data_IF_422423086704
#
_entry.id   IF_422423086704
#
_cell.length_a   1.000
_cell.length_b   1.000
_cell.length_c   1.000
_cell.angle_alpha   90.00
_cell.angle_beta   90.00
_cell.angle_gamma   90.00
#
_symmetry.space_group_name_H-M   'P 1'
#
loop_
_entity.id
_entity.type
_entity.pdbx_description
1 polymer ?
#
# COMPACT_ATOMS: atom_id res chain seq x y z
N UNK A 1 20.55 15.52 -36.32
CA UNK A 1 19.36 15.08 -36.81
C UNK A 1 18.30 14.41 -36.11
N UNK A 2 18.71 13.30 -35.88
CA UNK A 2 17.77 12.37 -34.74
C UNK A 2 17.77 12.67 -33.37
N UNK A 3 19.38 13.56 -32.84
CA UNK A 3 19.61 13.96 -31.58
C UNK A 3 18.66 15.34 -31.58
N UNK A 4 17.92 16.04 -32.44
CA UNK A 4 17.38 17.38 -32.31
C UNK A 4 16.07 17.08 -32.39
N UNK A 5 15.53 16.13 -32.57
CA UNK A 5 13.99 15.45 -32.28
C UNK A 5 14.31 15.14 -30.99
N UNK A 6 15.20 14.66 -30.32
CA UNK A 6 14.79 13.46 -28.55
C UNK A 6 14.79 14.64 -28.01
N UNK A 7 15.66 15.83 -28.12
CA UNK A 7 15.47 17.18 -27.42
C UNK A 7 14.44 18.12 -27.48
N UNK A 8 13.76 17.98 -28.62
CA UNK A 8 12.38 18.08 -28.30
C UNK A 8 11.18 17.70 -28.01
N UNK A 9 11.59 16.38 -28.01
CA UNK A 9 10.57 15.59 -27.61
C UNK A 9 10.34 14.68 -25.98
N UNK A 10 11.85 15.31 -25.28
CA UNK A 10 12.03 14.72 -23.82
C UNK A 10 11.38 15.32 -22.95
N UNK A 11 11.36 17.01 -23.30
CA UNK A 11 10.89 17.92 -22.02
C UNK A 11 9.36 17.61 -21.78
N UNK A 12 8.52 17.58 -23.29
CA UNK A 12 7.07 17.10 -23.21
C UNK A 12 6.90 16.19 -22.62
N UNK A 13 7.33 14.58 -23.04
CA UNK A 13 7.28 13.55 -22.18
C UNK A 13 7.37 14.11 -20.88
N UNK A 14 8.63 14.37 -20.60
CA UNK A 14 8.70 14.37 -19.04
C UNK A 14 7.99 15.62 -18.88
N UNK A 15 7.32 16.46 -19.21
CA UNK A 15 6.15 16.97 -18.54
C UNK A 15 5.15 16.55 -18.33
N UNK A 16 4.27 15.57 -19.65
CA UNK A 16 3.14 14.74 -19.40
C UNK A 16 3.47 13.73 -18.11
N UNK A 17 4.81 13.35 -18.03
CA UNK A 17 4.98 11.84 -17.25
C UNK A 17 4.79 12.50 -15.73
N UNK A 18 5.50 14.01 -15.45
CA UNK A 18 5.32 14.22 -14.08
C UNK A 18 4.04 14.80 -14.02
N UNK A 19 3.32 15.10 -14.82
CA UNK A 19 1.83 15.38 -14.13
C UNK A 19 1.33 14.04 -14.04
N UNK A 20 1.36 13.57 -14.79
CA UNK A 20 0.35 11.89 -14.64
C UNK A 20 0.80 11.20 -13.42
N UNK A 21 1.87 11.33 -13.10
CA UNK A 21 2.83 10.35 -11.78
C UNK A 21 1.80 11.00 -10.71
N UNK A 22 3.24 12.70 -10.58
CA UNK A 22 2.75 13.57 -9.64
C UNK A 22 0.93 13.73 -9.67
N UNK A 23 0.37 13.92 -9.87
CA UNK A 23 -0.97 14.78 -9.72
C UNK A 23 -2.28 13.41 -9.92
N UNK A 24 -2.13 13.00 -11.28
CA UNK A 24 -3.06 12.04 -11.65
C UNK A 24 -2.93 10.70 -10.42
N UNK A 25 -1.98 9.95 -10.23
CA UNK A 25 -1.58 8.93 -9.62
C UNK A 25 -1.99 8.87 -8.26
N UNK A 26 -1.80 10.31 -7.94
CA UNK A 26 -1.68 10.45 -6.64
C UNK A 26 -3.48 10.68 -5.97
N UNK A 27 -4.15 11.52 -6.67
CA UNK A 27 -5.45 12.33 -7.17
C UNK A 27 -6.52 10.74 -6.89
N UNK A 28 -5.97 10.03 -7.90
CA UNK A 28 -6.94 8.79 -8.40
C UNK A 28 -6.67 7.78 -7.02
N UNK A 29 -5.41 7.32 -6.48
CA UNK A 29 -4.92 6.64 -5.45
C UNK A 29 -5.99 6.99 -4.45
N UNK A 30 -6.08 8.03 -3.86
CA UNK A 30 -6.65 8.97 -2.76
C UNK A 30 -7.87 8.88 -2.98
N UNK A 31 -8.55 8.99 -3.81
CA UNK A 31 -9.89 9.12 -4.50
C UNK A 31 -10.60 7.45 -4.67
N UNK A 32 -9.93 6.78 -4.99
CA UNK A 32 -10.48 5.59 -4.74
C UNK A 32 -10.20 4.66 -3.36
N UNK A 33 -9.01 5.38 -2.46
CA UNK A 33 -9.29 4.89 -1.36
C UNK A 33 -10.43 5.47 -0.45
N UNK A 34 -10.48 6.93 -0.37
CA UNK A 34 -11.62 7.46 -0.07
C UNK A 34 -12.81 7.00 -0.41
N UNK A 35 -13.18 6.50 -1.41
CA UNK A 35 -14.53 6.38 -2.16
C UNK A 35 -14.80 4.71 -1.62
N UNK A 36 -13.63 3.65 -1.20
CA UNK A 36 -13.82 2.27 -0.98
C UNK A 36 -14.24 2.69 0.82
N UNK A 37 -13.63 3.78 1.65
CA UNK A 37 -13.48 3.80 2.67
C UNK A 37 -14.79 4.48 3.15
N UNK A 38 -15.51 5.11 2.43
CA UNK A 38 -17.12 5.97 2.37
C UNK A 38 -17.93 4.10 2.27
N UNK A 39 -17.61 3.88 1.01
CA UNK A 39 -18.66 2.48 -0.01
C UNK A 39 -18.43 1.34 1.63
N UNK A 40 -17.36 1.16 2.33
CA UNK A 40 -17.37 -0.02 3.29
C UNK A 40 -17.28 0.42 4.52
N UNK A 41 -17.92 1.44 4.89
CA UNK A 41 -18.34 2.39 5.99
C UNK A 41 -17.31 2.72 7.20
N UNK A 42 -16.02 2.63 6.55
CA UNK A 42 -15.27 2.59 7.43
C UNK A 42 -14.76 1.10 7.92
N UNK A 43 -14.49 0.15 6.91
CA UNK A 43 -14.28 -1.22 7.78
C UNK A 43 -12.68 -1.10 8.08
N UNK A 44 -12.05 -0.59 7.44
CA UNK A 44 -10.69 -0.70 8.80
C UNK A 44 -10.61 -0.49 9.80
N UNK A 45 -11.59 0.53 10.33
CA UNK A 45 -11.39 0.87 11.82
C UNK A 45 -12.62 -0.09 12.44
N UNK A 46 -14.10 -0.79 11.87
CA UNK A 46 -15.20 -1.00 12.74
C UNK A 46 -14.62 -2.74 12.32
N UNK A 47 -13.92 -3.41 11.97
CA UNK A 47 -13.01 -4.79 11.74
C UNK A 47 -11.65 -4.83 12.93
N UNK A 48 -10.79 -3.83 12.42
CA UNK A 48 -9.59 -3.50 13.45
C UNK A 48 -9.62 -4.52 14.33
N UNK A 49 -10.36 -4.72 15.77
CA UNK A 49 -10.34 -5.34 16.60
C UNK A 49 -10.63 -6.52 16.81
N UNK A 50 -11.76 -6.92 15.43
CA UNK A 50 -12.21 -8.69 14.85
C UNK A 50 -10.52 -8.82 14.52
N UNK A 51 -10.18 -7.99 13.68
CA UNK A 51 -8.41 -8.56 12.72
C UNK A 51 -7.52 -9.10 13.82
N UNK A 52 -7.27 -8.13 14.86
CA UNK A 52 -6.30 -8.41 15.74
C UNK A 52 -6.55 -9.14 17.16
N UNK A 53 -7.76 -9.68 17.33
CA UNK A 53 -8.39 -10.92 17.50
C UNK A 53 -7.65 -12.50 16.99
N UNK A 54 -8.32 -12.13 15.68
CA UNK A 54 -8.09 -13.35 15.05
C UNK A 54 -6.27 -13.25 14.48
N UNK A 55 -5.20 -11.97 14.34
CA UNK A 55 -4.05 -12.32 14.10
C UNK A 55 -3.58 -12.73 15.61
N UNK A 56 -3.67 -11.95 16.96
CA UNK A 56 -2.97 -12.46 17.96
C UNK A 56 -3.71 -13.65 19.01
N UNK A 57 -5.24 -14.00 18.05
CA UNK A 57 -5.44 -14.81 19.17
C UNK A 57 -5.14 -16.39 18.31
N UNK A 58 -4.96 -16.76 17.43
CA UNK A 58 -4.27 -17.84 16.93
C UNK A 58 -3.11 -18.28 17.62
N UNK A 59 -2.65 -17.65 18.36
CA UNK A 59 -1.54 -18.42 19.32
C UNK A 59 -2.13 -19.08 20.33
N UNK A 60 -3.49 -19.08 20.22
CA UNK A 60 -4.16 -20.00 21.57
C UNK A 60 -3.57 -21.21 20.58
N UNK A 61 -2.78 -22.33 21.80
CA UNK A 61 -2.43 -23.58 21.95
C UNK A 61 -3.46 -24.82 21.81
N UNK A 62 -4.80 -24.38 21.48
CA UNK A 62 -6.03 -25.51 20.74
C UNK A 62 -6.33 -25.62 19.74
N UNK A 63 -5.74 -25.82 17.86
CA UNK A 63 -6.19 -26.45 17.31
C UNK A 63 -6.97 -26.30 16.28
N UNK A 64 -6.55 -25.46 15.19
CA UNK A 64 -7.18 -25.99 13.78
C UNK A 64 -5.88 -25.84 13.12
N UNK A 65 -5.48 -27.57 12.61
CA UNK A 65 -4.27 -27.63 11.28
C UNK A 65 -5.35 -26.79 9.99
N UNK A 66 -4.19 -25.57 9.54
CA UNK A 66 -4.14 -25.02 8.18
C UNK A 66 -3.14 -25.79 7.37
N UNK A 67 -3.54 -27.04 7.08
CA UNK A 67 -2.21 -27.56 5.89
C UNK A 67 -1.68 -26.62 5.23
N UNK A 68 -0.33 -26.73 5.32
CA UNK A 68 0.63 -26.16 3.97
C UNK A 68 -0.07 -24.81 3.79
N UNK A 69 0.10 -23.61 4.62
CA UNK A 69 -0.09 -22.23 4.39
C UNK A 69 0.65 -20.95 5.90
N UNK A 70 1.49 -20.31 5.71
CA UNK A 70 2.09 -19.45 6.72
C UNK A 70 1.12 -18.71 7.67
N UNK A 71 1.34 -18.98 8.74
CA UNK A 71 0.64 -18.55 10.05
C UNK A 71 0.59 -17.45 9.82
N UNK A 72 -1.46 -16.75 10.06
CA UNK A 72 -2.13 -15.62 10.06
C UNK A 72 -0.96 -14.42 10.67
N UNK A 73 -0.46 -14.80 11.76
CA UNK A 73 0.78 -13.82 12.48
C UNK A 73 2.10 -13.90 11.59
N UNK A 74 2.85 -14.63 11.20
CA UNK A 74 3.91 -14.88 10.34
C UNK A 74 3.64 -13.83 8.66
N UNK A 75 2.32 -13.95 8.06
CA UNK A 75 2.05 -13.60 6.79
C UNK A 75 1.98 -11.88 7.12
N UNK A 76 0.87 -11.52 8.20
CA UNK A 76 1.75 -10.24 9.00
C UNK A 76 3.06 -9.79 9.01
N UNK A 77 3.64 -10.45 9.87
CA UNK A 77 5.02 -9.90 10.33
C UNK A 77 6.12 -9.68 8.91
N UNK A 78 6.00 -10.55 8.14
CA UNK A 78 6.39 -10.75 6.78
C UNK A 78 6.11 -9.27 5.90
N UNK A 79 4.47 -9.20 5.99
CA UNK A 79 3.71 -7.85 5.60
C UNK A 79 4.32 -6.59 5.72
N UNK A 80 4.38 -6.64 7.20
CA UNK A 80 5.00 -5.19 7.75
C UNK A 80 6.68 -5.16 7.53
N UNK A 81 7.33 -6.28 7.48
CA UNK A 81 8.95 -6.40 7.53
C UNK A 81 8.95 -5.86 5.96
N UNK A 82 7.85 -6.11 5.02
CA UNK A 82 8.00 -5.70 3.64
C UNK A 82 7.93 -4.09 3.44
N UNK A 83 7.07 -3.51 4.42
CA UNK A 83 6.49 -2.21 4.33
C UNK A 83 6.94 -1.72 4.88
N UNK A 84 7.73 -1.51 6.65
CA UNK A 84 8.46 -0.94 7.26
C UNK A 84 9.80 -0.90 6.51
N UNK A 85 10.09 0.78 6.00
CA UNK A 85 11.52 0.55 5.21
C UNK A 85 12.03 2.26 5.50
N UNK A 86 12.65 2.52 4.87
CA UNK A 86 13.55 3.62 5.47
C UNK A 86 12.65 4.94 4.95
N UNK A 87 11.73 5.01 3.68
CA UNK A 87 11.07 5.95 3.65
C UNK A 87 9.96 6.34 4.37
N UNK A 88 9.11 5.36 5.46
CA UNK A 88 8.32 5.88 6.63
C UNK A 88 8.89 6.39 7.45
N UNK A 89 10.56 6.13 7.63
CA UNK A 89 11.25 6.59 8.89
C UNK A 89 11.52 8.22 8.48
N UNK A 90 11.84 8.57 7.21
CA UNK A 90 13.32 9.88 6.63
C UNK A 90 11.60 10.66 5.98
N UNK A 91 10.66 10.35 5.83
CA UNK A 91 9.52 10.72 5.35
C UNK A 91 8.75 11.38 6.46
N UNK A 92 8.78 10.73 7.52
CA UNK A 92 7.81 11.36 8.88
C UNK A 92 8.95 12.21 9.75
N UNK A 93 9.96 12.16 9.36
CA UNK A 93 11.06 13.27 10.00
C UNK A 93 11.17 14.57 9.14
N UNK A 94 10.95 14.82 7.78
CA UNK A 94 10.78 15.45 6.54
C UNK A 94 9.53 16.98 7.40
#
# INVERSE_FOLDING_TARGET
>A
MFTAIEEALLPIVASFNEYLSSYVLIALLVGVGLWFTIRTRAVQVRYFGEGMKRMFGGLSLKGKEQKSGMSSFQALATAIAAQVGTGNIVGASG
#
